data_IF_204215521568
#
_entry.id   IF_204215521568
#
_cell.length_a   1.000
_cell.length_b   1.000
_cell.length_c   1.000
_cell.angle_alpha   90.00
_cell.angle_beta   90.00
_cell.angle_gamma   90.00
#
_symmetry.space_group_name_H-M   'P 1'
#
loop_
_entity.id
_entity.type
_entity.pdbx_description
1 polymer ?
#
# COMPACT_ATOMS: atom_id res chain seq x y z
N UNK A 1 19.67 -41.01 -21.28
CA UNK A 1 18.93 -40.57 -20.36
C UNK A 1 19.31 -40.79 -19.36
N UNK A 2 18.66 -39.38 -19.06
CA UNK A 2 18.83 -38.54 -17.99
C UNK A 2 17.82 -37.96 -17.59
N UNK A 3 17.81 -38.39 -16.38
CA UNK A 3 15.93 -37.86 -15.52
C UNK A 3 16.91 -38.04 -14.03
N UNK A 4 17.92 -36.38 -14.14
CA UNK A 4 18.66 -36.15 -12.93
C UNK A 4 17.78 -34.59 -13.34
N UNK A 5 16.04 -34.46 -12.28
CA UNK A 5 15.83 -33.26 -11.60
C UNK A 5 14.59 -33.79 -11.39
N UNK A 6 13.91 -34.24 -10.62
CA UNK A 6 13.17 -34.50 -9.26
C UNK A 6 13.83 -34.22 -8.28
N UNK A 7 14.63 -33.28 -7.74
CA UNK A 7 14.66 -32.60 -6.58
C UNK A 7 13.69 -32.04 -6.25
N UNK A 8 12.37 -32.26 -5.29
CA UNK A 8 10.85 -32.24 -4.93
C UNK A 8 12.08 -31.01 -3.85
N UNK A 9 11.98 -29.77 -4.55
CA UNK A 9 12.95 -28.99 -3.28
C UNK A 9 11.15 -28.52 -2.51
N UNK A 10 11.65 -28.42 -1.54
CA UNK A 10 10.30 -28.04 -0.72
C UNK A 10 10.32 -26.94 -0.25
N UNK A 11 10.48 -25.79 -1.30
CA UNK A 11 9.85 -24.20 -1.25
C UNK A 11 8.85 -24.18 -1.20
N UNK A 12 8.29 -23.73 0.21
CA UNK A 12 7.28 -22.65 0.42
C UNK A 12 7.80 -21.27 -0.66
N UNK A 13 7.46 -20.95 -1.57
CA UNK A 13 7.65 -19.93 -2.29
C UNK A 13 6.48 -19.28 -1.50
N UNK A 14 6.93 -18.15 -0.68
CA UNK A 14 6.66 -17.21 0.04
C UNK A 14 6.43 -16.14 -0.98
N UNK A 15 5.57 -15.96 -1.88
CA UNK A 15 4.86 -15.36 -2.72
C UNK A 15 4.83 -13.91 -2.15
N UNK A 16 5.70 -13.00 -1.75
CA UNK A 16 5.54 -11.32 -1.64
C UNK A 16 5.59 -10.53 -2.43
N UNK A 17 4.46 -10.46 -3.12
CA UNK A 17 4.25 -9.18 -4.41
C UNK A 17 4.43 -8.05 -3.36
N UNK A 18 5.61 -6.89 -3.15
CA UNK A 18 5.37 -5.77 -2.48
C UNK A 18 4.36 -4.26 -3.36
N UNK A 19 3.74 -4.37 -2.54
CA UNK A 19 2.81 -3.15 -3.52
C UNK A 19 3.15 -1.68 -2.40
N UNK A 20 4.32 -1.97 -1.45
CA UNK A 20 4.20 -1.00 -0.86
C UNK A 20 5.42 0.36 -1.01
N UNK A 21 5.87 0.15 -2.18
CA UNK A 21 6.13 1.12 -3.20
C UNK A 21 5.24 2.25 -3.92
N UNK A 22 4.24 1.43 -3.85
CA UNK A 22 3.23 2.31 -4.82
C UNK A 22 2.30 3.14 -3.52
N UNK A 23 2.32 2.37 -2.28
CA UNK A 23 1.65 3.20 -1.24
C UNK A 23 2.65 4.34 -0.57
N UNK A 24 3.76 3.95 -0.64
CA UNK A 24 4.59 4.70 0.11
C UNK A 24 4.92 6.18 -0.96
N UNK A 25 4.93 5.96 -2.52
CA UNK A 25 4.54 7.07 -3.12
C UNK A 25 3.50 7.93 -3.27
N UNK A 26 2.06 7.52 -3.15
CA UNK A 26 1.15 7.90 -2.71
C UNK A 26 1.17 8.50 -1.66
N UNK A 27 1.44 8.16 -0.53
CA UNK A 27 1.45 8.52 0.77
C UNK A 27 2.79 10.09 0.71
N UNK A 28 3.61 10.09 -0.10
CA UNK A 28 4.57 11.19 -0.40
C UNK A 28 4.05 11.97 -0.95
N UNK A 29 3.38 12.03 -1.81
CA UNK A 29 2.60 12.91 -2.78
C UNK A 29 1.37 13.93 -2.24
N UNK A 30 1.64 13.32 -0.67
CA UNK A 30 0.08 13.76 0.38
C UNK A 30 0.60 14.32 1.00
N UNK A 31 2.67 14.48 1.37
CA UNK A 31 3.10 15.10 2.59
C UNK A 31 2.53 14.00 4.01
N UNK A 32 2.18 12.71 3.72
CA UNK A 32 1.81 12.01 5.00
C UNK A 32 2.96 10.44 4.90
N UNK A 33 3.59 11.27 4.29
CA UNK A 33 4.62 9.60 4.43
C UNK A 33 5.07 9.15 5.30
N UNK A 34 5.47 9.87 6.48
CA UNK A 34 5.69 9.62 8.23
C UNK A 34 4.32 8.78 8.54
N UNK A 35 3.31 8.85 8.49
CA UNK A 35 2.04 8.00 8.82
C UNK A 35 1.22 7.37 7.72
N UNK A 36 2.02 7.24 6.90
CA UNK A 36 2.04 6.16 5.58
C UNK A 36 2.62 5.05 5.96
N UNK A 37 3.69 5.50 6.09
CA UNK A 37 4.93 4.42 6.55
C UNK A 37 4.38 3.82 7.70
N UNK A 38 4.09 4.12 8.93
CA UNK A 38 3.03 3.38 10.36
C UNK A 38 2.24 2.22 9.59
N UNK A 39 1.06 2.97 8.94
CA UNK A 39 0.48 2.37 7.99
C UNK A 39 0.65 0.83 7.38
N UNK A 40 2.21 1.35 5.98
CA UNK A 40 2.83 -0.31 5.50
C UNK A 40 2.85 -0.85 6.33
N UNK A 41 4.23 0.04 7.53
CA UNK A 41 3.97 -1.26 8.71
C UNK A 41 3.59 -2.49 9.56
N UNK A 42 2.54 -1.39 10.01
CA UNK A 42 1.19 -1.99 10.51
C UNK A 42 0.52 -3.29 9.70
N UNK A 43 0.53 -2.79 8.39
CA UNK A 43 0.17 -3.97 7.28
C UNK A 43 0.88 -5.19 7.11
N UNK A 44 2.32 -4.76 7.19
CA UNK A 44 3.39 -5.86 6.73
C UNK A 44 3.35 -6.79 8.32
N UNK A 45 3.39 -6.40 9.37
CA UNK A 45 3.22 -7.19 10.26
C UNK A 45 1.90 -7.94 10.75
N UNK A 46 0.57 -7.41 10.44
CA UNK A 46 -0.57 -8.33 10.31
C UNK A 46 -0.64 -9.76 9.29
N UNK A 47 0.38 -9.12 7.88
CA UNK A 47 0.48 -9.80 6.89
C UNK A 47 1.83 -10.85 7.09
N UNK A 48 2.35 -10.74 7.98
CA UNK A 48 3.36 -11.88 8.29
C UNK A 48 2.79 -12.18 9.38
N UNK A 49 2.11 -12.15 10.11
CA UNK A 49 1.53 -13.01 11.16
C UNK A 49 -0.17 -13.88 11.07
N UNK A 50 -0.27 -13.35 9.44
CA UNK A 50 -1.37 -14.32 9.31
C UNK A 50 -0.97 -15.24 8.14
N UNK A 51 0.17 -14.81 7.12
CA UNK A 51 0.79 -16.09 6.63
C UNK A 51 1.42 -16.71 7.25
N UNK A 52 2.14 -17.19 9.01
CA UNK A 52 2.49 -17.56 9.77
C UNK A 52 1.29 -18.98 10.43
N UNK A 53 -0.02 -18.25 10.71
CA UNK A 53 -0.72 -19.01 11.20
C UNK A 53 -2.37 -19.97 9.79
N UNK A 54 -2.19 -19.38 8.87
CA UNK A 54 -3.15 -19.34 7.66
C UNK A 54 -1.65 -20.19 6.53
N UNK A 55 -2.02 -21.51 6.26
CA UNK A 55 -1.20 -22.00 5.18
C UNK A 55 -1.23 -21.30 3.60
N UNK A 56 -0.63 -20.92 3.27
CA UNK A 56 -0.75 -20.87 1.66
C UNK A 56 -1.51 -21.54 1.08
N UNK A 57 -2.57 -21.51 -0.22
CA UNK A 57 -3.03 -20.10 -0.22
C UNK A 57 -4.02 -19.50 0.40
N UNK A 58 -4.47 -19.92 1.57
CA UNK A 58 -5.94 -19.35 2.20
C UNK A 58 -5.12 -17.75 2.93
N UNK A 59 -4.59 -17.95 3.15
CA UNK A 59 -3.72 -16.17 4.07
C UNK A 59 -3.26 -15.12 2.80
N UNK A 60 -3.63 -15.92 1.89
CA UNK A 60 -3.38 -14.47 0.62
C UNK A 60 -4.40 -13.98 0.49
N UNK A 61 -5.63 -14.80 0.53
CA UNK A 61 -6.61 -14.13 -0.01
C UNK A 61 -7.53 -13.05 0.88
N UNK A 62 -7.02 -13.10 2.51
CA UNK A 62 -7.09 -12.76 3.60
C UNK A 62 -6.56 -11.28 3.52
N UNK A 63 -5.32 -11.63 3.17
CA UNK A 63 -4.34 -10.58 2.84
C UNK A 63 -4.62 -9.53 1.80
N UNK A 64 -4.52 -10.42 0.43
CA UNK A 64 -5.22 -9.48 -0.74
C UNK A 64 -6.44 -8.58 -0.48
N UNK A 65 -6.95 -9.07 -0.32
CA UNK A 65 -8.89 -8.94 0.37
C UNK A 65 -8.63 -8.11 1.12
N UNK A 66 -8.44 -8.18 2.20
CA UNK A 66 -8.53 -7.29 3.38
C UNK A 66 -7.58 -5.99 3.71
N UNK A 67 -6.06 -6.33 3.79
CA UNK A 67 -5.21 -5.06 3.63
C UNK A 67 -5.04 -3.85 3.11
N UNK A 68 -5.24 -3.94 1.41
CA UNK A 68 -5.17 -2.54 1.00
C UNK A 68 -6.44 -1.71 1.20
N UNK A 69 -7.46 -2.33 1.96
CA UNK A 69 -8.41 -1.25 2.35
C UNK A 69 -8.65 -0.52 3.08
N UNK A 70 -7.70 -0.59 3.98
CA UNK A 70 -6.80 0.13 5.14
C UNK A 70 -5.91 1.21 4.52
N UNK A 71 -5.14 0.83 3.44
CA UNK A 71 -4.07 2.19 3.30
C UNK A 71 -4.70 2.92 1.96
N UNK A 72 -5.86 2.45 1.70
CA UNK A 72 -6.73 3.13 0.24
C UNK A 72 -7.49 3.62 1.34
N UNK A 73 -8.31 3.81 2.65
CA UNK A 73 -9.59 4.52 3.47
C UNK A 73 -8.16 5.78 4.10
N UNK A 74 -6.97 5.46 4.04
CA UNK A 74 -6.02 6.99 4.73
C UNK A 74 -5.55 7.60 3.50
N UNK A 75 -5.59 6.84 2.28
CA UNK A 75 -5.52 7.26 0.96
C UNK A 75 -5.98 8.48 1.16
N UNK A 76 -7.36 8.10 0.67
CA UNK A 76 -8.40 9.10 0.37
C UNK A 76 -8.62 10.21 1.09
N UNK A 77 -8.88 9.44 2.15
CA UNK A 77 -9.03 10.47 3.44
C UNK A 77 -8.22 11.69 3.90
N UNK A 78 -6.73 11.74 3.50
CA UNK A 78 -5.48 12.73 3.84
C UNK A 78 -5.24 13.17 1.86
N UNK A 79 -6.21 12.80 0.93
CA UNK A 79 -5.58 13.26 -0.49
C UNK A 79 -7.05 14.75 -0.20
N UNK A 80 -7.91 14.31 0.17
CA UNK A 80 -9.37 15.34 0.44
C UNK A 80 -9.00 16.41 1.52
N UNK A 81 -8.48 16.07 2.76
CA UNK A 81 -7.48 17.40 3.58
C UNK A 81 -5.84 18.09 2.85
N UNK A 82 -5.90 17.53 1.63
CA UNK A 82 -4.58 17.66 1.25
C UNK A 82 -5.36 18.68 -0.30
N UNK A 83 -6.30 18.50 -0.92
CA UNK A 83 -7.05 19.01 -1.48
C UNK A 83 -7.10 20.44 -1.06
N UNK A 84 -8.00 20.10 0.12
CA UNK A 84 -8.51 21.60 0.91
C UNK A 84 -7.22 22.41 0.90
N UNK A 85 -6.14 22.05 1.04
CA UNK A 85 -5.38 23.53 1.26
C UNK A 85 -4.75 24.36 -0.09
N UNK A 86 -5.49 23.91 -1.11
CA UNK A 86 -5.38 24.18 -2.77
C UNK A 86 -6.86 24.68 -3.10
N UNK A 87 -7.54 25.48 -2.62
CA UNK A 87 -8.39 25.87 -3.31
C UNK A 87 -8.30 26.50 -4.39
N UNK A 88 -9.16 26.06 -5.42
CA UNK A 88 -8.97 25.98 -7.04
C UNK A 88 -9.25 27.24 -7.01
N UNK A 89 -10.32 28.37 -5.91
CA UNK A 89 -10.74 29.43 -5.99
C UNK A 89 -10.22 30.58 -5.73
N UNK A 90 -9.11 30.52 -5.77
CA UNK A 90 -8.55 31.96 -6.29
C UNK A 90 -8.91 32.21 -7.45
N UNK A 91 -9.97 32.71 -7.44
CA UNK A 91 -10.16 33.67 -8.39
C UNK A 91 -8.98 34.65 -8.62
N UNK A 92 -8.51 35.07 -9.26
CA UNK A 92 -7.17 35.70 -9.80
C UNK A 92 -7.80 37.32 -9.90
N UNK A 93 -8.35 38.27 -8.43
CA UNK A 93 -8.08 39.38 -8.65
C UNK A 93 -7.76 40.36 -9.40
N UNK A 94 -7.78 40.29 -10.67
CA UNK A 94 -6.64 41.42 -11.73
C UNK A 94 -7.41 42.67 -11.04
N UNK A 95 -6.53 42.90 -10.53
CA UNK A 95 -6.91 45.11 -9.74
C UNK A 95 -6.97 45.31 -11.57
N UNK A 96 -8.25 46.07 -11.63
CA UNK A 96 -8.79 46.55 -12.81
C UNK A 96 -8.23 47.74 -12.64
N UNK A 97 -7.12 48.57 -12.28
CA UNK A 97 -6.76 49.48 -12.09
C UNK A 97 -4.99 49.93 -12.13
N UNK A 98 -4.39 49.75 -13.66
CA UNK A 98 -3.80 50.42 -13.92
C UNK A 98 -3.95 51.33 -15.39
#
# INVERSE_FOLDING_TARGET
MAKKAFAASNNKYWAFIPIWPIWAWAFFRIEKLRLGSLIIVGISAINIGINYVIPFPYGLIIVLGGTPWVAFYFLRKWTIDWNAQFPLDKEVSFDENE
#
